data_IF_483830102719
#
_entry.id   IF_483830102719
#
_cell.length_a   1.000
_cell.length_b   1.000
_cell.length_c   1.000
_cell.angle_alpha   90.00
_cell.angle_beta   90.00
_cell.angle_gamma   90.00
#
_symmetry.space_group_name_H-M   'P 1'
#
loop_
_entity.id
_entity.type
_entity.pdbx_description
1 polymer ?
#
# COMPACT_ATOMS: atom_id res chain seq x y z
N UNK A 1 -72.33 -52.51 73.54
CA UNK A 1 -72.63 -53.52 72.09
C UNK A 1 -73.16 -53.15 71.22
N UNK A 2 -72.03 -53.01 69.71
CA UNK A 2 -72.60 -53.70 68.61
C UNK A 2 -71.88 -54.54 68.01
N UNK A 3 -72.12 -56.06 68.82
CA UNK A 3 -71.90 -57.31 68.27
C UNK A 3 -73.00 -58.01 67.57
N UNK A 4 -72.95 -57.78 66.77
CA UNK A 4 -74.45 -58.63 65.58
C UNK A 4 -74.09 -58.08 64.18
N UNK A 5 -73.14 -58.29 63.32
CA UNK A 5 -72.95 -58.57 62.49
C UNK A 5 -72.20 -59.64 62.03
N UNK A 6 -73.23 -60.72 61.55
CA UNK A 6 -73.14 -61.85 60.94
C UNK A 6 -71.65 -61.56 59.86
N UNK A 7 -71.08 -63.48 59.46
CA UNK A 7 -70.18 -63.07 58.16
C UNK A 7 -70.31 -62.58 56.86
N UNK A 8 -71.88 -62.45 56.62
CA UNK A 8 -71.88 -62.13 55.46
C UNK A 8 -72.23 -60.54 55.45
N UNK A 9 -72.26 -59.71 56.95
CA UNK A 9 -72.16 -58.11 56.79
C UNK A 9 -70.54 -57.74 56.93
N UNK A 10 -70.12 -58.40 57.54
CA UNK A 10 -68.46 -58.53 57.12
C UNK A 10 -68.05 -58.46 55.84
N UNK A 11 -68.36 -59.25 55.04
CA UNK A 11 -67.85 -60.05 53.38
C UNK A 11 -68.82 -58.77 52.73
N UNK A 12 -69.91 -58.12 52.68
CA UNK A 12 -70.54 -57.15 52.14
C UNK A 12 -69.73 -55.48 52.08
N UNK A 13 -69.01 -55.37 53.66
CA UNK A 13 -68.58 -54.13 53.76
C UNK A 13 -67.07 -54.67 53.00
N UNK A 14 -66.43 -55.21 53.18
CA UNK A 14 -65.19 -55.67 52.38
C UNK A 14 -65.22 -55.26 50.99
N UNK A 15 -66.03 -56.06 50.59
CA UNK A 15 -66.08 -55.72 48.78
C UNK A 15 -66.68 -54.53 48.14
N UNK A 16 -67.69 -53.56 49.57
CA UNK A 16 -67.72 -51.89 49.31
C UNK A 16 -66.52 -51.34 49.58
N UNK A 17 -65.40 -51.49 50.52
CA UNK A 17 -64.30 -50.87 50.77
C UNK A 17 -63.05 -51.03 49.37
N UNK A 18 -63.44 -52.47 49.03
CA UNK A 18 -62.45 -52.49 47.64
C UNK A 18 -63.03 -51.94 46.37
N UNK A 19 -64.69 -51.57 45.77
CA UNK A 19 -65.19 -50.80 45.19
C UNK A 19 -64.66 -49.31 45.35
N UNK A 20 -64.73 -49.21 46.70
CA UNK A 20 -63.78 -48.04 46.93
C UNK A 20 -62.37 -47.47 46.53
N UNK A 21 -61.83 -48.58 46.92
CA UNK A 21 -60.02 -48.20 46.63
C UNK A 21 -60.20 -48.17 44.91
N UNK A 22 -61.24 -48.86 44.50
CA UNK A 22 -61.09 -49.10 42.70
C UNK A 22 -61.46 -47.74 42.12
N UNK A 23 -62.44 -47.00 42.81
CA UNK A 23 -63.13 -45.98 42.51
C UNK A 23 -61.90 -44.38 42.60
N UNK A 24 -61.44 -44.47 43.81
CA UNK A 24 -60.34 -43.66 44.02
C UNK A 24 -58.89 -44.17 42.97
N UNK A 25 -58.40 -45.13 42.48
CA UNK A 25 -57.57 -45.53 41.56
C UNK A 25 -58.42 -45.29 40.04
N UNK A 26 -59.31 -45.67 40.05
CA UNK A 26 -60.16 -45.12 38.75
C UNK A 26 -59.96 -43.38 37.70
N UNK A 27 -60.10 -42.54 39.46
CA UNK A 27 -59.82 -41.04 38.79
C UNK A 27 -57.86 -41.65 38.08
N UNK A 28 -57.45 -41.54 39.51
CA UNK A 28 -55.15 -41.49 38.73
C UNK A 28 -55.42 -42.23 37.18
N UNK A 29 -56.09 -43.33 36.78
CA UNK A 29 -55.96 -44.11 36.03
C UNK A 29 -56.55 -43.20 34.90
N UNK A 30 -57.30 -42.88 34.93
CA UNK A 30 -58.11 -41.66 33.71
C UNK A 30 -56.99 -40.48 33.49
N UNK A 31 -56.65 -40.02 34.49
CA UNK A 31 -55.71 -39.22 34.43
C UNK A 31 -54.59 -39.43 33.66
N UNK A 32 -53.79 -40.50 33.95
CA UNK A 32 -52.90 -40.80 33.21
C UNK A 32 -52.97 -41.34 31.96
N UNK A 33 -54.33 -41.62 31.64
CA UNK A 33 -54.26 -42.38 30.41
C UNK A 33 -54.70 -41.08 29.28
N UNK A 34 -55.20 -39.92 30.11
CA UNK A 34 -55.21 -38.32 29.36
C UNK A 34 -54.37 -37.69 29.15
N UNK A 35 -52.99 -37.89 30.34
CA UNK A 35 -51.78 -37.18 30.23
C UNK A 35 -50.93 -37.88 29.36
N UNK A 36 -51.03 -39.15 29.20
CA UNK A 36 -50.05 -40.16 28.52
C UNK A 36 -50.43 -39.96 26.92
N UNK A 37 -51.83 -39.35 26.27
CA UNK A 37 -52.18 -39.04 24.93
C UNK A 37 -51.77 -37.76 24.45
N UNK A 38 -51.46 -36.71 25.95
CA UNK A 38 -51.36 -35.47 25.35
C UNK A 38 -49.99 -35.30 25.37
N UNK A 39 -49.18 -36.46 26.26
CA UNK A 39 -47.47 -36.61 25.86
C UNK A 39 -47.07 -37.51 24.53
N UNK A 40 -48.57 -37.97 23.72
CA UNK A 40 -47.64 -38.40 22.53
C UNK A 40 -48.54 -37.59 21.12
N UNK A 41 -49.51 -37.61 21.54
CA UNK A 41 -49.99 -36.06 20.34
C UNK A 41 -50.61 -34.99 20.69
N UNK A 42 -49.46 -33.83 20.83
CA UNK A 42 -49.49 -32.24 21.50
C UNK A 42 -50.67 -31.69 20.09
N UNK A 43 -51.88 -31.28 20.46
CA UNK A 43 -52.65 -30.12 19.85
C UNK A 43 -52.35 -28.45 19.77
N UNK A 44 -51.99 -27.99 18.31
CA UNK A 44 -51.29 -26.77 17.86
C UNK A 44 -52.16 -25.09 18.40
N UNK A 45 -52.56 -25.16 19.64
CA UNK A 45 -53.12 -23.86 19.83
C UNK A 45 -51.96 -23.25 21.07
N UNK A 46 -52.34 -21.66 20.23
CA UNK A 46 -51.38 -20.79 21.41
C UNK A 46 -51.42 -20.12 22.76
N UNK A 47 -53.23 -20.34 23.16
CA UNK A 47 -53.68 -19.73 24.44
C UNK A 47 -53.56 -21.35 25.56
N UNK A 48 -53.38 -22.66 24.19
CA UNK A 48 -53.81 -24.01 25.09
C UNK A 48 -51.87 -24.50 25.51
N UNK A 49 -50.63 -23.53 25.03
CA UNK A 49 -49.17 -23.10 24.97
C UNK A 49 -48.46 -22.46 26.20
N UNK A 50 -49.32 -21.25 26.95
CA UNK A 50 -48.99 -21.11 28.44
C UNK A 50 -49.87 -21.61 29.23
N UNK A 51 -50.38 -22.43 28.93
CA UNK A 51 -51.62 -23.16 29.66
C UNK A 51 -50.39 -24.65 30.03
N UNK A 52 -50.09 -25.23 28.83
CA UNK A 52 -49.20 -26.27 28.56
C UNK A 52 -47.71 -25.99 29.50
N UNK A 53 -47.32 -25.16 29.65
CA UNK A 53 -46.22 -25.11 30.56
C UNK A 53 -46.14 -24.74 31.97
N UNK A 54 -47.40 -24.64 32.47
CA UNK A 54 -48.03 -24.01 33.38
C UNK A 54 -48.80 -25.63 34.26
N UNK A 55 -49.39 -26.25 33.06
CA UNK A 55 -49.57 -27.81 33.09
C UNK A 55 -48.06 -28.33 32.86
N UNK A 56 -47.29 -28.48 32.48
CA UNK A 56 -45.64 -29.10 32.69
C UNK A 56 -45.57 -29.14 33.78
N UNK A 57 -45.53 -27.94 34.72
CA UNK A 57 -45.54 -27.68 36.22
C UNK A 57 -46.60 -27.93 37.28
N UNK A 58 -47.66 -27.93 36.54
CA UNK A 58 -49.02 -28.56 37.13
C UNK A 58 -49.12 -30.17 37.84
N UNK A 59 -48.92 -30.47 36.38
CA UNK A 59 -48.89 -31.96 35.74
C UNK A 59 -47.68 -32.74 36.85
N UNK A 60 -46.23 -32.04 37.34
CA UNK A 60 -45.20 -32.42 37.62
C UNK A 60 -46.57 -32.26 39.36
N UNK A 61 -46.83 -31.45 39.70
CA UNK A 61 -47.64 -31.09 41.27
C UNK A 61 -48.63 -32.36 40.97
N UNK A 62 -49.23 -32.41 40.00
CA UNK A 62 -50.53 -33.65 40.54
C UNK A 62 -49.80 -35.00 39.93
N UNK A 63 -48.92 -35.48 39.79
CA UNK A 63 -47.90 -36.66 39.11
C UNK A 63 -47.12 -36.27 41.22
N UNK A 64 -46.56 -35.56 42.23
CA UNK A 64 -46.32 -35.89 42.98
C UNK A 64 -47.69 -35.93 44.28
N UNK A 65 -49.11 -35.68 43.68
CA UNK A 65 -50.35 -35.28 44.47
C UNK A 65 -50.32 -36.82 44.63
N UNK A 66 -50.95 -37.38 43.03
CA UNK A 66 -51.66 -38.44 42.72
C UNK A 66 -50.52 -39.88 43.17
N UNK A 67 -48.72 -39.43 43.38
CA UNK A 67 -48.07 -40.41 44.09
C UNK A 67 -48.19 -40.57 45.43
N UNK A 68 -48.36 -39.61 45.79
CA UNK A 68 -48.40 -39.35 47.26
C UNK A 68 -49.76 -40.25 47.72
N UNK A 69 -51.26 -39.74 47.55
CA UNK A 69 -52.17 -40.21 47.54
C UNK A 69 -52.27 -41.82 47.02
N UNK A 70 -51.65 -42.24 46.11
CA UNK A 70 -52.00 -43.82 45.59
C UNK A 70 -51.04 -44.78 46.84
N UNK A 71 -49.72 -44.22 47.62
CA UNK A 71 -48.59 -44.35 48.12
C UNK A 71 -49.25 -44.47 50.03
N UNK A 72 -50.27 -43.32 50.07
CA UNK A 72 -51.23 -43.38 51.12
C UNK A 72 -52.34 -44.61 51.56
N UNK A 73 -52.70 -44.67 50.06
CA UNK A 73 -54.22 -45.17 49.86
C UNK A 73 -52.72 -46.75 50.16
N UNK A 74 -52.26 -47.31 49.34
CA UNK A 74 -51.10 -48.54 49.10
C UNK A 74 -51.25 -48.77 51.05
N UNK A 75 -50.25 -47.56 51.73
CA UNK A 75 -50.32 -47.66 53.19
C UNK A 75 -51.31 -48.24 54.02
N UNK A 76 -52.44 -47.68 53.47
CA UNK A 76 -53.73 -47.35 54.06
C UNK A 76 -54.87 -49.01 53.83
N UNK A 77 -54.26 -49.73 52.95
CA UNK A 77 -54.83 -51.20 52.87
C UNK A 77 -53.73 -52.01 53.34
N UNK A 78 -52.48 -51.82 53.08
CA UNK A 78 -51.75 -52.45 54.07
C UNK A 78 -51.76 -52.83 55.34
N UNK A 79 -51.96 -51.37 56.17
CA UNK A 79 -52.23 -51.77 57.49
C UNK A 79 -53.73 -52.12 57.99
N UNK A 80 -54.51 -51.27 56.95
CA UNK A 80 -56.07 -52.87 57.23
C UNK A 80 -56.31 -54.16 57.05
N UNK A 81 -55.82 -54.64 56.30
CA UNK A 81 -55.68 -55.72 55.97
C UNK A 81 -54.14 -56.76 57.37
N UNK A 82 -52.97 -56.22 57.19
CA UNK A 82 -52.33 -56.23 58.71
C UNK A 82 -53.50 -56.15 60.11
N UNK A 83 -54.08 -55.21 60.48
CA UNK A 83 -54.71 -55.27 61.11
C UNK A 83 -55.94 -56.30 61.09
N UNK A 84 -56.64 -56.67 60.32
CA UNK A 84 -57.41 -57.86 60.37
C UNK A 84 -56.64 -59.50 59.93
N UNK A 85 -55.56 -59.29 60.06
CA UNK A 85 -54.53 -60.65 60.04
C UNK A 85 -54.81 -61.80 58.87
N UNK A 86 -55.25 -60.63 57.60
CA UNK A 86 -55.49 -61.26 56.49
C UNK A 86 -54.61 -61.06 55.41
N UNK A 87 -54.59 -61.77 54.56
CA UNK A 87 -53.16 -61.19 53.29
C UNK A 87 -53.87 -60.35 52.52
N UNK A 88 -53.59 -58.88 51.89
CA UNK A 88 -54.00 -57.79 50.88
C UNK A 88 -54.42 -58.69 50.38
N UNK A 89 -55.83 -58.47 49.05
CA UNK A 89 -56.41 -59.15 47.78
C UNK A 89 -55.27 -58.69 46.66
N UNK A 90 -54.80 -60.28 45.96
CA UNK A 90 -54.10 -59.81 45.01
C UNK A 90 -54.70 -58.56 43.76
N UNK A 91 -55.50 -58.38 43.38
CA UNK A 91 -56.16 -57.56 42.80
C UNK A 91 -55.96 -56.05 43.34
N UNK A 92 -56.38 -55.57 44.42
CA UNK A 92 -55.76 -54.30 44.90
C UNK A 92 -54.30 -54.18 45.07
N UNK A 93 -53.55 -55.28 45.47
CA UNK A 93 -51.95 -54.98 45.24
C UNK A 93 -51.62 -54.88 43.56
N UNK A 94 -51.94 -55.36 42.64
CA UNK A 94 -51.74 -55.37 41.24
C UNK A 94 -52.10 -53.96 40.87
N UNK A 95 -53.47 -53.61 41.12
CA UNK A 95 -53.63 -52.11 40.56
C UNK A 95 -52.69 -50.97 41.61
N UNK A 96 -52.55 -51.17 42.25
CA UNK A 96 -51.77 -49.67 43.23
C UNK A 96 -50.56 -50.12 42.35
N UNK A 97 -49.94 -51.02 42.53
CA UNK A 97 -48.38 -51.17 41.35
C UNK A 97 -48.99 -50.44 40.22
N UNK A 98 -49.54 -51.41 39.56
CA UNK A 98 -50.10 -50.65 38.17
C UNK A 98 -49.93 -49.47 37.60
N UNK A 99 -50.72 -48.74 38.74
CA UNK A 99 -50.83 -47.12 38.99
C UNK A 99 -49.70 -46.30 39.21
N UNK A 100 -49.19 -47.37 40.48
CA UNK A 100 -47.60 -46.46 41.01
C UNK A 100 -46.31 -46.31 39.98
N UNK A 101 -46.59 -47.74 38.93
CA UNK A 101 -45.34 -47.49 37.96
C UNK A 101 -45.70 -46.71 36.72
N UNK A 102 -47.28 -46.57 36.43
CA UNK A 102 -47.36 -45.94 35.32
C UNK A 102 -47.48 -44.10 35.55
N UNK A 103 -47.17 -43.88 37.15
CA UNK A 103 -47.01 -42.77 37.45
C UNK A 103 -45.66 -42.43 37.21
N UNK A 104 -45.03 -43.52 37.44
CA UNK A 104 -43.49 -43.31 37.76
C UNK A 104 -42.93 -43.05 36.01
N UNK A 105 -43.37 -43.44 35.09
CA UNK A 105 -43.14 -43.53 33.31
C UNK A 105 -43.68 -42.37 33.38
N UNK A 106 -44.40 -41.67 33.57
CA UNK A 106 -44.91 -40.01 33.41
C UNK A 106 -43.64 -39.27 34.15
N UNK A 107 -43.52 -39.25 35.25
CA UNK A 107 -42.42 -38.62 35.97
C UNK A 107 -41.10 -38.44 34.88
N UNK A 108 -40.71 -39.75 35.21
CA UNK A 108 -39.47 -40.09 34.28
C UNK A 108 -39.11 -39.52 32.91
N UNK A 109 -40.65 -39.36 32.06
CA UNK A 109 -40.96 -38.84 30.75
C UNK A 109 -41.05 -36.96 31.13
N UNK A 110 -41.61 -36.51 31.67
CA UNK A 110 -41.46 -35.38 32.21
C UNK A 110 -40.20 -34.94 32.61
N UNK A 111 -39.45 -35.58 33.71
CA UNK A 111 -37.84 -35.15 33.94
C UNK A 111 -36.67 -35.12 32.62
N UNK A 112 -36.72 -36.40 31.71
CA UNK A 112 -36.20 -36.40 30.93
C UNK A 112 -36.44 -34.56 30.27
N UNK A 113 -37.25 -34.72 29.64
CA UNK A 113 -37.88 -33.62 28.83
C UNK A 113 -37.23 -32.82 29.34
N UNK A 114 -37.54 -32.37 30.45
CA UNK A 114 -36.87 -31.09 31.15
C UNK A 114 -35.68 -30.88 31.06
N UNK A 115 -34.65 -32.01 31.07
CA UNK A 115 -32.89 -31.87 31.36
C UNK A 115 -32.99 -31.65 30.13
N UNK A 116 -33.12 -32.37 28.99
CA UNK A 116 -32.95 -31.81 27.39
C UNK A 116 -33.05 -30.79 27.23
N UNK A 117 -34.11 -29.87 27.88
CA UNK A 117 -34.56 -28.53 27.64
C UNK A 117 -34.05 -27.81 28.46
N UNK A 118 -33.01 -27.82 29.37
CA UNK A 118 -31.77 -27.59 29.81
C UNK A 118 -30.75 -27.41 29.24
N UNK A 119 -30.51 -28.33 28.96
CA UNK A 119 -29.50 -28.87 28.46
C UNK A 119 -29.37 -27.83 27.11
N UNK A 120 -30.19 -27.86 25.65
CA UNK A 120 -30.53 -26.82 24.57
C UNK A 120 -30.40 -25.55 25.26
N UNK A 121 -30.98 -24.83 26.27
CA UNK A 121 -30.70 -23.97 26.89
C UNK A 121 -29.19 -23.08 27.65
N UNK A 122 -29.05 -23.80 28.06
CA UNK A 122 -27.20 -23.99 28.38
C UNK A 122 -26.41 -23.56 27.10
N UNK A 123 -26.31 -24.65 25.93
CA UNK A 123 -25.87 -24.33 24.91
C UNK A 123 -26.27 -23.22 23.81
N UNK A 124 -27.08 -22.94 23.79
CA UNK A 124 -28.03 -21.94 23.00
C UNK A 124 -26.91 -20.20 24.09
N UNK A 125 -26.95 -20.74 25.47
CA UNK A 125 -26.59 -19.52 26.02
C UNK A 125 -24.93 -19.31 25.61
N UNK A 126 -24.35 -20.24 26.02
CA UNK A 126 -23.12 -20.76 25.72
C UNK A 126 -22.66 -19.88 24.37
N UNK A 127 -22.91 -20.64 23.26
CA UNK A 127 -23.04 -19.86 21.89
C UNK A 127 -23.11 -18.44 21.69
N UNK A 128 -24.20 -17.45 22.34
CA UNK A 128 -24.44 -16.75 23.04
C UNK A 128 -23.54 -15.71 23.35
N UNK A 129 -22.80 -16.08 24.08
CA UNK A 129 -21.60 -15.54 24.72
C UNK A 129 -20.67 -15.36 24.30
N UNK A 130 -20.02 -16.81 23.40
CA UNK A 130 -19.27 -16.69 22.58
C UNK A 130 -19.14 -16.02 21.68
N UNK A 131 -20.07 -15.70 20.47
CA UNK A 131 -20.67 -14.76 19.64
C UNK A 131 -20.53 -12.90 19.95
N UNK A 132 -21.10 -13.25 21.24
CA UNK A 132 -20.78 -11.67 21.74
C UNK A 132 -19.61 -11.58 21.79
N UNK A 133 -18.76 -12.04 22.65
CA UNK A 133 -17.16 -11.99 22.72
C UNK A 133 -16.55 -11.70 21.33
N UNK A 134 -16.70 -12.62 20.61
CA UNK A 134 -15.92 -12.37 19.55
C UNK A 134 -16.74 -10.85 18.40
N UNK A 135 -18.16 -11.12 18.41
CA UNK A 135 -18.42 -9.88 17.72
C UNK A 135 -17.89 -8.35 18.76
N UNK A 136 -17.61 -8.21 19.84
CA UNK A 136 -17.06 -6.95 20.66
C UNK A 136 -15.51 -6.89 20.16
N UNK A 137 -14.71 -8.30 19.72
CA UNK A 137 -13.36 -8.10 19.30
C UNK A 137 -13.62 -7.56 17.87
N UNK A 138 -14.32 -7.87 17.16
CA UNK A 138 -14.04 -8.02 15.39
C UNK A 138 -14.44 -5.80 15.61
N UNK A 139 -15.11 -5.22 16.49
CA UNK A 139 -15.34 -3.65 16.65
C UNK A 139 -14.62 -2.72 17.55
N UNK A 140 -13.38 -3.37 17.57
CA UNK A 140 -12.29 -3.04 18.74
C UNK A 140 -11.43 -2.31 17.67
N UNK A 141 -11.22 -1.30 17.70
CA UNK A 141 -10.46 -0.20 16.70
C UNK A 141 -8.88 -0.60 17.03
N UNK A 142 -8.02 -1.13 15.90
CA UNK A 142 -6.83 -1.08 16.28
C UNK A 142 -6.06 0.02 16.56
N UNK A 143 -5.35 0.27 17.38
CA UNK A 143 -4.29 1.35 17.66
C UNK A 143 -3.53 1.72 16.73
N UNK A 144 -2.76 0.70 16.14
CA UNK A 144 -1.92 0.81 14.92
C UNK A 144 -1.72 -0.23 13.78
N UNK A 145 -1.00 0.47 13.04
CA UNK A 145 -0.73 -0.92 11.45
C UNK A 145 0.09 -2.17 11.82
N UNK A 146 0.57 -2.26 13.07
CA UNK A 146 1.81 -3.06 13.47
C UNK A 146 0.77 -4.25 14.19
N UNK A 147 -0.01 -3.88 15.76
CA UNK A 147 -0.80 -4.41 15.78
C UNK A 147 -1.75 -5.30 15.10
N UNK A 148 -2.82 -4.49 13.97
CA UNK A 148 -3.19 -5.06 12.75
C UNK A 148 -2.49 -6.17 12.33
N UNK A 149 -1.62 -6.06 11.74
CA UNK A 149 -0.87 -7.18 10.91
C UNK A 149 -0.69 -8.31 12.25
N UNK A 150 -0.61 -8.28 13.54
CA UNK A 150 0.14 -9.26 14.76
C UNK A 150 -1.75 -10.08 14.50
N UNK A 151 -2.75 -8.68 14.99
CA UNK A 151 -4.34 -9.59 15.00
C UNK A 151 -4.00 -10.36 13.47
N UNK A 152 -3.92 -9.72 12.64
CA UNK A 152 -4.28 -10.92 11.15
C UNK A 152 -3.83 -12.28 11.35
N UNK A 153 -2.62 -12.28 12.27
CA UNK A 153 -1.94 -13.83 11.98
C UNK A 153 -2.56 -14.60 13.23
N UNK A 154 -3.80 -13.63 13.80
CA UNK A 154 -4.85 -14.53 15.30
C UNK A 154 -5.49 -15.23 14.59
N UNK A 155 -5.55 -15.92 13.49
CA UNK A 155 -6.45 -17.39 12.65
C UNK A 155 -7.49 -17.50 13.69
N UNK A 156 -7.02 -17.59 15.44
CA UNK A 156 -7.85 -18.11 16.20
C UNK A 156 -9.43 -17.31 16.13
N UNK A 157 -9.79 -16.39 15.90
CA UNK A 157 -11.01 -15.74 15.80
C UNK A 157 -11.98 -16.11 14.81
N UNK A 158 -11.69 -16.39 13.52
CA UNK A 158 -11.95 -17.00 12.71
C UNK A 158 -12.88 -18.26 12.44
N UNK A 159 -11.72 -19.02 13.55
CA UNK A 159 -12.04 -20.47 13.72
C UNK A 159 -12.68 -20.39 14.96
N UNK A 160 -12.76 -19.79 15.92
CA UNK A 160 -13.82 -19.35 17.13
C UNK A 160 -15.39 -19.18 16.54
N UNK A 161 -15.04 -18.47 15.19
CA UNK A 161 -16.37 -18.06 15.21
C UNK A 161 -17.15 -19.09 13.87
N UNK A 162 -16.68 -19.55 13.63
CA UNK A 162 -16.73 -21.20 12.85
C UNK A 162 -16.83 -22.53 13.40
N UNK A 163 -16.52 -22.81 14.33
CA UNK A 163 -16.77 -23.64 15.82
C UNK A 163 -18.37 -23.29 16.39
N UNK A 164 -18.50 -21.93 16.35
CA UNK A 164 -19.80 -21.70 16.66
C UNK A 164 -20.99 -21.66 15.81
N UNK A 165 -20.68 -21.89 14.44
CA UNK A 165 -21.01 -22.00 13.13
C UNK A 165 -21.60 -23.47 13.01
N UNK A 166 -20.40 -24.13 12.78
CA UNK A 166 -20.82 -26.20 13.90
C UNK A 166 -21.72 -26.05 14.84
N UNK A 167 -20.93 -25.91 16.05
CA UNK A 167 -21.87 -26.37 17.02
C UNK A 167 -23.53 -25.51 16.70
N UNK A 168 -23.63 -24.36 16.37
CA UNK A 168 -25.29 -24.19 16.08
C UNK A 168 -25.95 -25.14 15.18
N UNK A 169 -25.40 -25.43 13.85
CA UNK A 169 -25.59 -26.12 12.93
C UNK A 169 -26.13 -27.65 13.31
N UNK A 170 -25.22 -28.29 14.52
CA UNK A 170 -25.37 -29.31 15.26
C UNK A 170 -26.23 -29.18 16.31
N UNK A 171 -26.68 -28.12 17.14
CA UNK A 171 -27.52 -27.91 17.98
C UNK A 171 -29.24 -27.70 17.49
N UNK A 172 -29.07 -27.04 15.85
CA UNK A 172 -30.84 -26.86 15.40
C UNK A 172 -31.04 -28.74 14.55
N UNK A 173 -29.63 -29.42 13.62
CA UNK A 173 -30.01 -30.87 14.00
C UNK A 173 -31.06 -31.49 15.63
N UNK A 174 -30.11 -31.83 16.21
CA UNK A 174 -30.74 -31.91 17.29
C UNK A 174 -32.17 -31.07 18.14
N UNK A 175 -32.27 -30.02 17.96
CA UNK A 175 -33.84 -29.35 17.80
C UNK A 175 -34.60 -29.97 17.29
N UNK A 176 -34.38 -30.16 16.22
CA UNK A 176 -35.48 -30.78 15.07
C UNK A 176 -35.63 -31.90 15.69
N UNK A 177 -35.08 -33.11 15.63
CA UNK A 177 -35.20 -34.31 16.03
C UNK A 177 -35.85 -34.47 17.42
N UNK A 178 -35.50 -33.96 18.73
CA UNK A 178 -36.46 -33.43 19.74
C UNK A 178 -37.83 -33.30 19.41
N UNK A 179 -37.88 -32.01 18.40
CA UNK A 179 -39.39 -31.52 18.27
C UNK A 179 -40.29 -32.60 17.27
N UNK A 180 -39.36 -33.78 16.83
CA UNK A 180 -40.29 -35.07 16.41
C UNK A 180 -41.44 -34.97 17.61
N UNK A 181 -40.69 -34.96 18.99
CA UNK A 181 -41.78 -35.67 19.85
C UNK A 181 -42.22 -34.40 21.08
N UNK A 182 -41.70 -33.01 20.95
CA UNK A 182 -42.06 -32.08 21.47
C UNK A 182 -41.54 -31.09 20.87
N UNK A 183 -43.01 -30.75 19.63
CA UNK A 183 -43.00 -29.78 18.91
C UNK A 183 -43.08 -28.38 19.05
N UNK A 184 -43.58 -28.31 19.98
CA UNK A 184 -43.61 -26.59 20.92
C UNK A 184 -42.47 -26.31 21.56
N UNK A 185 -42.25 -27.06 22.31
CA UNK A 185 -40.67 -26.49 23.32
C UNK A 185 -39.58 -26.43 22.19
N UNK A 186 -39.55 -27.69 20.84
CA UNK A 186 -39.00 -27.27 19.85
C UNK A 186 -39.02 -26.08 18.70
N UNK A 187 -40.31 -25.15 18.99
CA UNK A 187 -40.38 -24.11 18.18
C UNK A 187 -39.72 -23.29 19.31
N UNK A 188 -40.07 -23.08 20.82
CA UNK A 188 -39.06 -22.04 21.25
C UNK A 188 -37.96 -22.03 21.40
N UNK A 189 -36.87 -23.55 21.22
CA UNK A 189 -35.73 -23.72 21.43
C UNK A 189 -35.31 -22.99 19.32
N UNK A 190 -36.22 -23.42 18.29
CA UNK A 190 -35.70 -23.21 16.93
C UNK A 190 -35.85 -21.45 17.16
N UNK A 191 -36.59 -20.74 17.95
CA UNK A 191 -36.79 -19.50 17.96
C UNK A 191 -35.24 -18.73 18.51
N UNK A 192 -35.36 -19.50 19.29
CA UNK A 192 -33.75 -19.39 20.07
C UNK A 192 -32.71 -19.72 19.10
N UNK A 193 -32.45 -20.52 18.39
CA UNK A 193 -31.69 -21.02 17.47
C UNK A 193 -31.21 -20.09 16.43
N UNK A 194 -32.95 -19.83 15.69
CA UNK A 194 -32.95 -18.77 14.80
C UNK A 194 -32.01 -17.14 15.08
N UNK A 195 -32.43 -16.62 16.16
CA UNK A 195 -31.79 -15.80 16.89
C UNK A 195 -30.53 -15.94 16.76
N UNK A 196 -29.54 -16.99 17.27
CA UNK A 196 -28.31 -17.32 17.18
C UNK A 196 -27.52 -17.35 16.00
N UNK A 197 -28.67 -17.68 14.76
CA UNK A 197 -28.40 -17.56 13.59
C UNK A 197 -28.00 -16.58 12.89
N UNK A 198 -29.16 -15.82 13.13
CA UNK A 198 -29.16 -13.94 12.70
C UNK A 198 -27.41 -13.12 13.04
N UNK A 199 -27.06 -14.06 15.06
CA UNK A 199 -26.24 -13.24 15.52
C UNK A 199 -25.02 -13.61 14.42
N UNK A 200 -24.56 -15.16 14.43
CA UNK A 200 -23.30 -15.63 13.70
C UNK A 200 -23.59 -14.99 12.53
N UNK A 201 -24.64 -14.73 11.46
CA UNK A 201 -24.42 -14.35 10.45
C UNK A 201 -23.84 -12.90 10.48
N UNK A 202 -24.49 -12.32 10.87
CA UNK A 202 -24.34 -10.58 11.38
C UNK A 202 -22.51 -10.76 11.86
N UNK A 203 -21.97 -11.28 12.86
CA UNK A 203 -21.22 -11.61 13.26
C UNK A 203 -19.96 -11.78 12.05
N UNK A 204 -19.83 -12.82 11.40
CA UNK A 204 -19.30 -13.29 9.88
C UNK A 204 -19.33 -11.53 9.61
N UNK A 205 -20.05 -11.61 8.79
CA UNK A 205 -20.04 -9.71 7.97
C UNK A 205 -19.72 -8.73 8.53
N UNK A 206 -19.27 -8.68 9.88
CA UNK A 206 -18.37 -8.09 10.92
C UNK A 206 -17.01 -8.66 10.40
N UNK A 207 -17.06 -9.69 10.50
CA UNK A 207 -15.34 -10.30 10.07
C UNK A 207 -14.54 -10.27 8.64
N UNK A 208 -15.79 -10.80 7.94
CA UNK A 208 -15.30 -10.20 6.40
C UNK A 208 -15.18 -8.68 5.73
N UNK A 209 -15.75 -8.02 6.56
CA UNK A 209 -15.85 -6.27 6.73
C UNK A 209 -14.17 -5.92 7.42
N UNK A 210 -13.62 -6.49 8.25
CA UNK A 210 -12.35 -6.19 8.90
C UNK A 210 -11.60 -6.58 8.07
N UNK A 211 -11.60 -8.40 7.61
CA UNK A 211 -11.07 -8.71 6.41
C UNK A 211 -10.52 -7.41 5.14
N UNK A 212 -11.49 -7.60 5.23
CA UNK A 212 -11.11 -6.43 3.90
C UNK A 212 -10.71 -4.61 4.19
N UNK A 213 -10.57 -4.65 5.51
CA UNK A 213 -10.26 -3.16 5.77
C UNK A 213 -8.90 -3.78 6.26
N UNK A 214 -8.50 -4.56 7.15
CA UNK A 214 -6.82 -5.48 6.92
C UNK A 214 -6.37 -5.57 5.14
N UNK A 215 -7.20 -5.74 4.61
CA UNK A 215 -6.64 -6.11 3.37
C UNK A 215 -5.97 -4.75 2.53
N UNK A 216 -6.95 -3.71 2.91
CA UNK A 216 -6.85 -2.23 2.28
C UNK A 216 -5.57 -1.60 3.56
N UNK A 217 -5.36 -1.80 4.78
CA UNK A 217 -4.41 -1.49 5.33
C UNK A 217 -3.51 -2.00 5.03
N UNK A 218 -3.01 -3.38 4.43
CA UNK A 218 -1.57 -4.11 4.12
C UNK A 218 -1.59 -3.39 2.64
N UNK A 219 -2.63 -3.40 1.62
CA UNK A 219 -2.05 -2.77 0.61
C UNK A 219 -1.06 -1.25 0.62
N UNK A 220 -1.78 -0.62 1.87
CA UNK A 220 -1.17 0.68 1.95
C UNK A 220 0.33 0.93 2.78
N UNK A 221 0.34 -0.11 3.27
CA UNK A 221 1.57 -0.52 3.64
C UNK A 221 2.70 -0.53 2.29
N UNK A 222 1.78 -1.94 1.25
CA UNK A 222 3.14 -1.56 0.20
C UNK A 222 3.23 -0.58 -0.09
N UNK A 223 2.08 0.41 -0.73
CA UNK A 223 2.01 1.63 -1.52
C UNK A 223 3.16 2.99 -0.48
N UNK A 224 3.05 2.82 0.81
CA UNK A 224 3.57 3.85 1.52
C UNK A 224 5.28 3.13 1.22
N UNK A 225 5.90 1.85 1.06
CA UNK A 225 6.79 1.57 0.97
C UNK A 225 7.56 2.27 -0.66
N UNK A 226 6.75 2.09 -1.51
CA UNK A 226 6.87 1.91 -2.98
C UNK A 226 6.85 3.57 -3.13
N UNK A 227 5.89 3.99 -2.33
CA UNK A 227 5.88 5.90 -2.72
C UNK A 227 7.48 6.34 -1.73
N UNK A 228 7.94 5.49 -0.68
CA UNK A 228 9.47 6.40 -0.24
C UNK A 228 10.32 5.64 -1.34
N UNK A 229 10.34 4.75 -1.81
CA UNK A 229 11.29 4.57 -2.62
C UNK A 229 11.30 5.44 -4.03
N UNK A 230 10.34 5.70 -4.55
CA UNK A 230 10.10 6.68 -5.55
C UNK A 230 10.91 7.93 -4.93
N UNK A 231 10.19 8.39 -3.52
CA UNK A 231 10.68 9.71 -2.93
C UNK A 231 12.26 9.98 -2.83
N UNK A 232 12.90 8.76 -2.58
CA UNK A 232 14.25 8.94 -2.21
C UNK A 232 15.29 9.12 -3.68
N UNK A 233 14.30 8.49 -4.41
CA UNK A 233 15.07 8.99 -5.94
C UNK A 233 14.69 10.23 -6.47
N UNK A 234 13.70 10.63 -6.53
CA UNK A 234 13.70 11.94 -6.69
C UNK A 234 14.49 12.88 -6.02
N UNK A 235 14.62 12.71 -4.46
CA UNK A 235 15.63 13.64 -3.96
C UNK A 235 16.92 13.66 -4.09
N UNK A 236 17.12 12.25 -4.37
CA UNK A 236 18.86 11.70 -5.05
C UNK A 236 19.30 12.67 -6.02
N UNK A 237 18.17 12.94 -7.20
CA UNK A 237 18.39 13.70 -8.46
C UNK A 237 18.20 14.74 -8.27
N UNK A 238 17.54 15.36 -7.42
CA UNK A 238 17.38 17.18 -6.72
C UNK A 238 18.48 17.71 -6.04
N UNK A 239 19.17 16.75 -5.74
CA UNK A 239 20.41 16.92 -4.89
C UNK A 239 21.54 16.98 -5.96
N UNK A 240 21.69 15.68 -6.82
CA UNK A 240 22.09 16.10 -8.00
C UNK A 240 22.29 16.91 -9.16
N UNK A 241 21.61 17.26 -9.31
CA UNK A 241 20.86 18.62 -10.24
C UNK A 241 21.01 19.93 -9.40
N UNK A 242 20.72 20.01 -8.08
CA UNK A 242 21.19 21.39 -7.89
C UNK A 242 22.76 21.45 -7.06
N UNK A 243 23.41 20.67 -7.48
CA UNK A 243 25.30 20.59 -6.88
C UNK A 243 25.98 20.68 -8.07
N UNK A 244 24.88 20.70 -9.16
CA UNK A 244 25.46 20.48 -10.46
C UNK A 244 24.86 22.04 -11.21
N UNK A 245 23.82 22.74 -10.86
CA UNK A 245 23.66 24.05 -11.13
C UNK A 245 24.32 24.61 -10.40
N UNK A 246 25.10 24.71 -8.49
CA UNK A 246 25.61 25.47 -8.28
C UNK A 246 27.25 25.15 -8.52
N UNK A 247 27.54 24.18 -9.15
CA UNK A 247 28.77 24.32 -9.60
C UNK A 247 29.60 25.11 -10.59
N UNK A 248 30.73 25.63 -10.18
CA UNK A 248 31.72 26.43 -11.01
C UNK A 248 31.97 25.64 -12.18
N UNK A 249 31.97 27.00 -13.82
CA UNK A 249 32.21 26.29 -15.00
C UNK A 249 33.38 26.36 -15.27
N UNK A 250 34.30 25.48 -15.77
CA UNK A 250 35.55 25.60 -16.47
C UNK A 250 35.55 25.96 -17.88
N UNK A 251 35.91 27.22 -18.26
CA UNK A 251 35.66 27.86 -19.26
C UNK A 251 37.22 28.25 -20.21
N UNK A 252 38.29 27.04 -19.64
CA UNK A 252 39.55 27.12 -20.08
C UNK A 252 39.51 26.44 -21.66
N UNK A 253 39.11 25.33 -22.28
CA UNK A 253 38.72 25.09 -23.47
C UNK A 253 37.29 24.56 -23.85
N UNK A 254 37.52 23.92 -25.34
CA UNK A 254 36.19 23.12 -25.46
C UNK A 254 35.68 21.76 -25.22
N UNK A 255 37.14 21.28 -25.05
CA UNK A 255 37.08 19.71 -24.04
C UNK A 255 36.97 19.83 -22.46
N UNK A 256 36.93 21.44 -21.82
CA UNK A 256 36.88 21.17 -20.71
C UNK A 256 34.71 21.19 -20.70
N UNK A 257 34.91 21.99 -21.31
CA UNK A 257 33.21 22.62 -21.90
C UNK A 257 32.77 21.20 -22.35
N UNK A 258 32.63 20.35 -23.33
CA UNK A 258 32.30 19.11 -23.69
C UNK A 258 32.15 17.63 -22.49
N UNK A 259 33.19 17.92 -21.72
CA UNK A 259 32.78 16.82 -20.27
C UNK A 259 32.00 17.14 -18.76
N UNK A 260 32.01 18.77 -19.41
CA UNK A 260 30.57 19.48 -18.24
C UNK A 260 29.24 19.18 -19.07
N UNK A 261 28.98 19.32 -20.64
CA UNK A 261 28.20 19.07 -21.12
C UNK A 261 27.73 17.81 -20.91
N UNK A 262 28.43 16.81 -21.40
CA UNK A 262 28.11 15.36 -21.02
C UNK A 262 27.58 15.24 -19.39
N UNK A 263 27.66 16.13 -18.32
CA UNK A 263 27.46 15.59 -17.12
C UNK A 263 25.98 15.98 -17.14
N UNK A 264 25.90 17.20 -17.59
CA UNK A 264 24.43 17.79 -17.43
C UNK A 264 23.59 16.82 -18.54
N UNK A 265 23.79 16.55 -19.30
CA UNK A 265 23.05 15.63 -20.33
C UNK A 265 22.82 14.32 -19.85
N UNK A 266 23.94 13.52 -18.83
CA UNK A 266 23.47 12.49 -17.85
C UNK A 266 22.35 12.97 -16.77
N UNK A 267 22.48 13.84 -16.36
CA UNK A 267 21.37 14.47 -15.19
C UNK A 267 19.87 14.32 -15.66
N UNK A 268 20.10 15.45 -17.29
CA UNK A 268 18.89 15.17 -17.68
C UNK A 268 18.02 13.71 -18.42
N UNK A 269 19.12 12.90 -18.61
CA UNK A 269 18.52 11.28 -18.86
C UNK A 269 17.76 11.05 -17.88
N UNK A 270 18.69 10.69 -16.83
CA UNK A 270 17.65 9.73 -15.68
C UNK A 270 16.82 11.03 -15.05
N UNK A 271 16.41 12.58 -15.45
CA UNK A 271 14.95 12.86 -15.01
C UNK A 271 13.93 12.49 -16.09
N UNK A 272 14.05 11.44 -16.62
CA UNK A 272 12.98 10.90 -17.68
C UNK A 272 12.08 10.05 -16.74
N UNK A 273 12.64 9.67 -15.77
CA UNK A 273 11.66 8.59 -14.87
C UNK A 273 10.90 9.40 -13.90
N UNK A 274 11.53 10.05 -13.66
CA UNK A 274 10.79 11.21 -12.65
C UNK A 274 9.39 11.75 -12.74
N UNK A 275 8.83 11.94 -14.16
CA UNK A 275 7.78 12.55 -14.75
C UNK A 275 7.21 11.18 -14.50
N UNK A 276 7.06 9.59 -14.16
CA UNK A 276 6.20 8.47 -14.15
C UNK A 276 6.21 8.42 -13.09
N UNK A 277 7.50 8.39 -11.79
CA UNK A 277 7.52 8.43 -10.63
C UNK A 277 6.28 9.23 -9.86
N UNK A 278 6.46 10.41 -10.24
CA UNK A 278 5.56 11.55 -9.53
C UNK A 278 4.13 11.30 -9.99
N UNK A 279 3.94 10.51 -11.30
CA UNK A 279 2.33 9.97 -11.38
C UNK A 279 2.68 9.15 -10.77
N UNK A 280 2.84 8.22 -10.58
CA UNK A 280 2.71 7.32 -9.69
C UNK A 280 2.61 7.55 -8.10
N UNK A 281 3.71 8.23 -7.73
CA UNK A 281 2.82 8.64 -6.67
C UNK A 281 2.07 9.36 -6.25
N UNK A 282 1.01 9.85 -7.21
CA UNK A 282 0.00 10.88 -7.32
C UNK A 282 -1.18 9.43 -6.91
N UNK A 283 -1.21 8.54 -8.11
CA UNK A 283 -1.83 7.31 -8.01
C UNK A 283 -1.40 6.94 -6.47
N UNK A 284 -0.60 6.37 -5.60
CA UNK A 284 -0.78 5.70 -4.86
C UNK A 284 -1.27 7.06 -3.71
N UNK A 285 -1.23 7.97 -3.23
CA UNK A 285 -2.06 9.15 -2.68
C UNK A 285 -3.24 9.40 -2.55
N UNK A 286 -3.58 8.74 -3.89
CA UNK A 286 -4.95 8.27 -4.07
C UNK A 286 -5.50 7.11 -3.10
N UNK A 287 -4.74 6.05 -3.79
CA UNK A 287 -4.91 4.92 -3.00
C UNK A 287 -4.98 4.80 -1.58
N UNK A 288 -3.93 5.46 -1.38
CA UNK A 288 -3.75 5.42 0.53
C UNK A 288 -4.63 6.77 1.36
N UNK A 289 -5.66 7.39 0.59
CA UNK A 289 -6.68 8.44 1.26
C UNK A 289 -8.07 7.06 1.71
N UNK A 290 -8.01 6.09 0.73
CA UNK A 290 -9.13 5.57 1.32
C UNK A 290 -8.66 4.62 3.22
N UNK A 291 -7.39 4.65 3.47
CA UNK A 291 -7.16 4.21 4.34
C UNK A 291 -6.48 5.16 5.23
N UNK A 292 -5.76 6.62 4.77
CA UNK A 292 -4.91 7.53 5.78
C UNK A 292 -5.43 9.01 5.16
N UNK A 293 -5.01 9.59 5.87
CA UNK A 293 -4.85 11.06 6.06
C UNK A 293 -3.96 11.19 5.07
N UNK A 294 -3.78 11.55 3.73
CA UNK A 294 -2.83 11.82 3.22
C UNK A 294 -2.62 13.91 2.76
N UNK A 295 -3.41 14.51 2.72
CA UNK A 295 -2.80 15.77 2.21
C UNK A 295 -1.70 16.70 2.30
N UNK A 296 -1.17 15.90 3.49
CA UNK A 296 0.62 16.27 3.49
C UNK A 296 1.52 15.38 2.56
N UNK A 297 1.14 14.15 2.27
CA UNK A 297 1.53 13.63 1.26
C UNK A 297 1.58 14.08 -0.38
N UNK A 298 0.12 14.64 -0.32
CA UNK A 298 -0.39 15.05 -1.82
C UNK A 298 0.50 16.88 -1.88
N UNK A 299 0.56 17.68 -0.77
CA UNK A 299 1.22 18.50 -0.63
C UNK A 299 2.86 18.50 -1.18
N UNK A 300 3.42 17.85 -0.71
CA UNK A 300 4.86 16.89 -0.96
C UNK A 300 4.63 16.47 -2.77
N UNK A 301 3.95 15.74 -2.95
CA UNK A 301 4.48 15.44 -4.59
C UNK A 301 4.37 16.54 -5.81
N UNK A 302 2.70 17.80 -4.88
CA UNK A 302 3.19 18.96 -5.71
C UNK A 302 4.17 19.37 -5.82
N UNK A 303 4.61 19.89 -4.37
CA UNK A 303 5.97 20.60 -4.21
C UNK A 303 6.92 20.04 -5.14
N UNK A 304 7.67 18.77 -4.99
CA UNK A 304 8.45 17.96 -5.62
C UNK A 304 8.37 17.99 -7.44
N UNK A 305 6.90 17.88 -7.65
CA UNK A 305 6.74 18.26 -9.05
C UNK A 305 6.88 19.23 -9.63
N UNK A 306 6.57 20.42 -8.66
CA UNK A 306 7.23 22.10 -9.22
C UNK A 306 8.86 21.91 -8.74
N UNK A 307 9.62 22.05 -8.01
CA UNK A 307 11.24 21.96 -8.01
C UNK A 307 11.49 20.88 -8.85
N UNK A 308 11.39 19.89 -9.39
CA UNK A 308 11.90 19.52 -10.32
C UNK A 308 11.62 19.57 -11.59
N UNK A 309 10.47 20.42 -12.21
CA UNK A 309 10.72 21.27 -13.13
C UNK A 309 11.51 22.44 -13.07
N UNK A 310 11.86 22.85 -12.02
CA UNK A 310 12.46 24.10 -11.97
C UNK A 310 14.13 23.86 -11.66
N UNK A 311 13.94 22.56 -11.78
CA UNK A 311 15.74 22.19 -11.52
C UNK A 311 16.01 21.83 -13.26
N UNK A 312 14.64 20.93 -13.53
CA UNK A 312 14.97 20.35 -14.97
C UNK A 312 15.26 21.42 -15.86
N UNK A 313 14.26 22.81 -15.99
CA UNK A 313 14.36 23.80 -16.92
C UNK A 313 15.56 24.81 -16.29
N UNK A 314 16.41 24.58 -15.34
CA UNK A 314 17.35 25.37 -14.78
C UNK A 314 18.70 24.73 -15.25
N UNK A 315 18.60 23.58 -15.51
CA UNK A 315 19.63 22.48 -16.05
C UNK A 315 19.40 22.50 -17.38
N UNK A 316 18.47 22.56 -18.22
CA UNK A 316 18.16 22.91 -19.47
C UNK A 316 18.52 24.14 -20.24
N UNK A 317 18.36 25.22 -19.33
CA UNK A 317 19.28 26.83 -19.55
C UNK A 317 20.68 26.63 -19.38
N UNK A 318 20.77 26.40 -18.53
CA UNK A 318 22.67 26.40 -18.87
C UNK A 318 23.25 25.40 -19.24
N UNK A 319 22.55 24.34 -19.71
CA UNK A 319 23.02 23.48 -20.82
C UNK A 319 23.24 24.00 -21.83
N UNK A 320 21.98 24.75 -22.50
CA UNK A 320 22.32 25.31 -24.07
C UNK A 320 23.25 26.23 -24.07
N UNK A 321 23.37 27.35 -22.76
CA UNK A 321 24.55 28.11 -22.68
C UNK A 321 26.25 27.60 -22.73
N UNK A 322 26.05 26.53 -22.04
CA UNK A 322 27.45 25.65 -22.25
C UNK A 322 27.55 25.51 -23.93
N UNK A 323 26.66 24.60 -24.42
CA UNK A 323 26.67 24.19 -25.83
C UNK A 323 26.87 25.16 -27.28
N UNK A 324 26.41 26.81 -26.88
CA UNK A 324 26.73 27.68 -27.31
C UNK A 324 28.40 28.16 -27.07
N UNK A 325 28.46 28.30 -25.74
CA UNK A 325 29.76 28.98 -25.31
C UNK A 325 30.69 27.40 -25.78
N UNK A 326 30.78 26.18 -25.86
CA UNK A 326 31.80 25.44 -26.57
C UNK A 326 31.50 25.33 -27.72
N UNK A 327 30.31 25.75 -28.73
CA UNK A 327 30.98 26.06 -30.21
C UNK A 327 31.60 27.43 -30.63
N UNK A 328 31.26 28.53 -29.85
CA UNK A 328 32.21 29.70 -29.57
C UNK A 328 33.92 29.52 -29.56
N UNK A 329 34.02 28.40 -28.88
CA UNK A 329 35.49 28.19 -27.97
C UNK A 329 35.99 27.33 -28.83
N UNK A 330 35.68 26.59 -29.74
CA UNK A 330 35.62 25.69 -30.40
C UNK A 330 36.43 26.59 -31.91
N UNK A 331 35.63 27.33 -32.49
CA UNK A 331 36.04 27.95 -33.39
C UNK A 331 37.53 28.82 -33.11
N UNK A 332 37.16 29.63 -31.65
CA UNK A 332 38.24 30.47 -31.13
C UNK A 332 39.42 29.67 -31.54
N UNK A 333 39.69 28.17 -30.63
CA UNK A 333 40.55 26.92 -30.83
C UNK A 333 40.99 26.89 -32.12
N UNK A 334 40.28 27.03 -33.26
CA UNK A 334 40.63 26.24 -34.33
C UNK A 334 41.28 27.96 -35.26
N UNK A 335 40.53 29.14 -34.96
CA UNK A 335 41.27 29.86 -36.01
C UNK A 335 42.67 30.19 -34.93
N UNK A 336 42.79 30.43 -33.67
CA UNK A 336 44.02 30.54 -33.31
C UNK A 336 44.85 29.46 -33.21
N UNK A 337 44.58 28.03 -33.45
CA UNK A 337 45.79 27.50 -34.45
C UNK A 337 45.94 27.52 -35.79
N UNK A 338 44.89 27.83 -36.39
CA UNK A 338 45.56 28.05 -37.73
C UNK A 338 45.81 29.07 -37.77
N UNK A 339 46.01 30.57 -37.01
CA UNK A 339 47.29 31.35 -37.41
C UNK A 339 48.19 31.39 -36.64
N UNK A 340 48.63 30.32 -35.77
CA UNK A 340 49.53 30.04 -35.04
C UNK A 340 50.56 29.08 -36.58
N UNK A 341 49.99 27.99 -36.77
CA UNK A 341 50.61 27.43 -37.59
C UNK A 341 51.33 28.14 -38.77
N UNK A 342 50.21 29.02 -39.23
CA UNK A 342 50.74 29.55 -40.50
C UNK A 342 52.19 30.58 -40.29
N UNK A 343 51.60 31.28 -39.01
CA UNK A 343 52.65 32.25 -38.85
C UNK A 343 53.63 31.49 -38.75
N UNK A 344 53.97 30.38 -37.70
CA UNK A 344 55.21 29.12 -38.00
C UNK A 344 55.98 29.20 -39.41
N UNK A 345 54.93 28.28 -40.34
CA UNK A 345 55.38 28.61 -41.54
C UNK A 345 56.11 29.97 -42.18
N UNK A 346 55.88 30.86 -41.95
CA UNK A 346 56.18 32.01 -42.45
C UNK A 346 57.45 32.06 -42.01
N UNK A 347 57.69 32.33 -40.11
CA UNK A 347 58.44 31.77 -39.69
C UNK A 347 60.08 31.18 -40.33
N UNK A 348 59.46 30.21 -40.41
CA UNK A 348 60.33 29.24 -40.83
C UNK A 348 61.17 29.59 -41.99
N UNK A 349 60.26 29.42 -43.20
CA UNK A 349 60.84 30.33 -44.28
C UNK A 349 61.63 31.52 -44.61
N UNK A 350 61.27 32.32 -43.22
CA UNK A 350 61.94 33.52 -43.80
C UNK A 350 63.38 33.30 -42.51
N UNK A 351 63.25 32.12 -41.64
CA UNK A 351 64.57 32.04 -40.92
C UNK A 351 65.60 31.09 -41.56
N UNK A 352 65.12 30.44 -42.88
CA UNK A 352 65.68 29.11 -43.26
C UNK A 352 66.88 29.62 -44.27
N UNK A 353 68.08 29.32 -43.62
CA UNK A 353 69.07 29.44 -44.18
C UNK A 353 70.07 29.23 -45.69
N UNK A 354 68.10 28.27 -46.49
CA UNK A 354 68.56 27.81 -47.89
C UNK A 354 68.25 29.67 -48.31
N UNK A 355 67.49 30.37 -47.88
CA UNK A 355 67.05 31.43 -48.90
C UNK A 355 68.13 32.57 -48.49
N UNK A 356 69.05 32.14 -47.44
CA UNK A 356 70.19 33.21 -47.31
C UNK A 356 71.31 33.10 -48.49
N UNK A 357 71.17 31.76 -49.37
CA UNK A 357 72.18 31.09 -50.10
C UNK A 357 71.59 31.37 -51.78
N UNK A 358 70.33 31.72 -52.17
CA UNK A 358 69.86 32.21 -52.82
C UNK A 358 70.61 33.97 -53.37
N UNK A 359 70.28 33.94 -54.84
CA UNK A 359 70.44 35.29 -55.18
C UNK A 359 69.51 36.10 -55.09
N UNK A 360 69.99 37.42 -54.38
CA UNK A 360 69.34 39.19 -54.05
C UNK A 360 68.05 38.99 -54.98
N UNK A 361 67.83 38.51 -56.02
CA UNK A 361 66.57 38.64 -56.94
C UNK A 361 65.37 37.46 -56.49
N UNK A 362 65.71 36.34 -56.29
CA UNK A 362 65.17 35.24 -55.68
C UNK A 362 64.86 35.52 -54.15
N UNK A 363 65.95 35.98 -53.47
CA UNK A 363 65.19 36.36 -52.14
C UNK A 363 64.17 37.43 -52.16
N UNK A 364 64.45 38.46 -53.04
CA UNK A 364 63.28 39.65 -52.78
C UNK A 364 62.12 38.87 -53.48
N UNK A 365 61.74 38.05 -54.59
CA UNK A 365 61.16 37.63 -54.89
C UNK A 365 60.13 36.58 -53.86
N UNK A 366 60.61 36.01 -53.05
CA UNK A 366 60.23 35.18 -52.30
C UNK A 366 59.72 35.80 -51.04
N UNK A 367 60.28 37.06 -50.48
CA UNK A 367 59.90 38.16 -49.80
C UNK A 367 58.31 38.91 -50.31
N UNK A 368 58.83 39.28 -51.01
CA UNK A 368 57.32 39.78 -52.10
C UNK A 368 56.19 38.80 -52.46
N UNK A 369 56.33 37.35 -52.44
CA UNK A 369 55.65 36.42 -52.00
C UNK A 369 55.10 36.44 -51.12
N UNK A 370 55.78 36.24 -49.70
CA UNK A 370 55.66 36.39 -48.57
C UNK A 370 54.36 37.22 -47.97
N UNK A 371 54.98 38.51 -48.37
CA UNK A 371 54.35 39.69 -48.30
C UNK A 371 52.79 39.74 -48.78
N UNK A 372 52.61 39.20 -49.95
CA UNK A 372 50.97 38.70 -50.20
C UNK A 372 50.43 37.15 -49.85
N UNK A 373 50.66 37.03 -48.98
CA UNK A 373 50.75 35.97 -47.88
C UNK A 373 50.27 36.61 -46.87
N UNK A 374 50.93 37.98 -46.46
CA UNK A 374 50.49 38.41 -45.21
C UNK A 374 49.09 39.18 -45.46
N UNK A 375 48.63 39.44 -46.66
CA UNK A 375 47.44 39.81 -46.52
C UNK A 375 46.10 38.78 -46.18
N UNK A 376 46.92 37.53 -46.23
CA UNK A 376 45.85 36.29 -45.59
C UNK A 376 45.84 36.27 -43.86
N UNK A 377 46.92 36.71 -43.75
CA UNK A 377 47.51 36.85 -41.91
C UNK A 377 46.34 38.01 -41.38
N UNK A 378 46.15 38.92 -42.65
CA UNK A 378 44.99 40.26 -42.09
C UNK A 378 43.55 39.56 -41.02
N UNK A 379 43.19 38.58 -42.63
CA UNK A 379 42.02 38.11 -42.48
C UNK A 379 41.88 36.70 -41.64
N UNK A 380 42.97 36.51 -41.41
CA UNK A 380 43.01 35.34 -39.96
C UNK A 380 43.24 36.17 -38.57
N UNK A 381 43.52 37.12 -38.60
CA UNK A 381 43.19 37.82 -37.45
C UNK A 381 42.46 38.47 -37.46
N UNK A 382 41.77 39.05 -38.44
CA UNK A 382 40.02 39.27 -38.05
C UNK A 382 39.35 38.45 -37.46
N UNK A 383 39.50 37.12 -38.32
CA UNK A 383 38.54 36.08 -38.09
C UNK A 383 38.92 36.04 -36.56
N UNK A 384 40.24 35.61 -36.15
CA UNK A 384 40.64 35.38 -34.26
C UNK A 384 39.64 36.80 -33.39
N UNK A 385 39.61 37.58 -34.37
CA UNK A 385 39.23 38.89 -33.69
C UNK A 385 37.70 38.71 -33.10
N UNK A 386 36.78 38.47 -34.42
CA UNK A 386 35.76 38.22 -34.83
C UNK A 386 35.49 37.15 -33.48
N UNK A 387 36.10 36.10 -33.30
CA UNK A 387 35.90 34.49 -32.48
C UNK A 387 35.84 35.07 -30.75
N UNK A 388 36.74 35.80 -31.08
CA UNK A 388 36.98 36.00 -29.10
C UNK A 388 35.78 37.40 -29.09
N UNK A 389 35.44 38.53 -30.16
CA UNK A 389 34.14 39.35 -29.74
C UNK A 389 32.93 38.38 -29.29
N UNK A 390 32.50 37.10 -30.15
CA UNK A 390 31.88 36.05 -30.46
C UNK A 390 31.64 35.01 -29.39
N UNK A 391 32.54 35.02 -28.50
CA UNK A 391 32.82 34.17 -27.38
C UNK A 391 31.64 34.23 -26.29
N UNK A 392 30.91 33.11 -25.95
CA UNK A 392 29.72 33.23 -24.63
C UNK A 392 30.66 32.55 -23.94
N UNK A 393 31.03 33.57 -23.34
CA UNK A 393 31.48 33.02 -22.22
C UNK A 393 31.26 34.12 -21.16
N UNK A 394 31.57 34.29 -19.63
CA UNK A 394 31.23 35.51 -19.03
C UNK A 394 32.58 36.31 -19.26
N UNK A 395 32.33 37.35 -19.02
CA UNK A 395 32.86 39.01 -19.53
C UNK A 395 34.13 38.99 -18.17
N UNK A 396 34.07 38.48 -16.68
CA UNK A 396 34.94 38.28 -16.20
C UNK A 396 36.11 37.26 -16.41
N UNK A 397 35.74 36.31 -16.80
CA UNK A 397 36.61 34.64 -17.44
C UNK A 397 37.40 34.79 -18.77
N UNK A 398 36.70 36.14 -19.60
CA UNK A 398 37.38 36.06 -20.73
C UNK A 398 38.98 36.39 -20.75
N UNK A 399 39.47 37.60 -19.99
CA UNK A 399 40.64 37.57 -19.97
C UNK A 399 41.84 37.42 -19.44
N UNK A 400 40.96 36.15 -18.81
CA UNK A 400 42.00 35.05 -17.78
C UNK A 400 41.98 33.88 -18.82
N UNK A 401 41.64 33.64 -19.73
CA UNK A 401 41.45 32.64 -20.96
C UNK A 401 42.62 32.14 -21.58
N UNK A 402 43.73 31.49 -21.54
CA UNK A 402 44.91 31.26 -21.84
C UNK A 402 44.63 31.59 -23.67
N UNK A 403 43.34 31.01 -23.80
CA UNK A 403 43.47 30.91 -25.19
C UNK A 403 42.86 32.75 -25.94
N UNK A 404 42.50 33.11 -24.98
CA UNK A 404 42.50 34.69 -25.43
C UNK A 404 43.50 35.45 -25.48
N UNK A 405 44.79 35.35 -24.70
CA UNK A 405 45.93 35.47 -24.32
C UNK A 405 46.64 35.03 -25.74
N UNK A 406 46.78 34.08 -26.01
CA UNK A 406 47.67 33.41 -26.64
C UNK A 406 47.11 34.11 -28.17
N UNK A 407 45.78 34.19 -28.46
CA UNK A 407 45.26 34.51 -29.46
C UNK A 407 46.06 36.21 -29.87
N UNK A 408 46.12 37.00 -28.57
CA UNK A 408 46.55 38.50 -28.36
C UNK A 408 48.02 37.89 -28.61
N UNK A 409 49.22 37.25 -28.50
CA UNK A 409 50.03 37.37 -28.86
C UNK A 409 50.41 36.79 -30.03
N UNK A 410 50.00 36.25 -30.62
CA UNK A 410 49.59 35.54 -32.20
C UNK A 410 49.68 36.76 -32.92
N UNK A 411 48.43 37.59 -32.44
CA UNK A 411 48.17 38.95 -33.20
C UNK A 411 48.85 39.73 -33.16
N UNK A 412 49.83 39.97 -32.27
CA UNK A 412 50.89 40.82 -31.81
C UNK A 412 52.05 40.47 -32.98
N UNK A 413 52.80 39.12 -33.08
CA UNK A 413 53.53 38.48 -33.41
C UNK A 413 53.23 38.57 -34.84
N UNK A 414 51.92 38.62 -35.62
CA UNK A 414 51.75 38.38 -37.11
C UNK A 414 52.14 40.19 -37.21
N UNK A 415 51.68 40.84 -36.59
CA UNK A 415 51.43 42.63 -36.94
C UNK A 415 53.30 42.87 -36.58
N UNK A 416 54.31 42.30 -35.74
CA UNK A 416 55.62 42.42 -36.18
C UNK A 416 56.44 41.68 -36.90
N UNK A 417 55.46 39.95 -37.76
CA UNK A 417 56.43 39.78 -38.55
C UNK A 417 56.50 40.69 -39.97
N UNK A 418 54.49 41.11 -40.13
CA UNK A 418 54.57 42.00 -41.13
C UNK A 418 55.48 43.47 -41.39
N UNK A 419 55.78 43.95 -40.35
CA UNK A 419 56.68 45.45 -40.16
C UNK A 419 58.02 44.75 -40.74
N UNK A 420 58.60 43.70 -40.14
CA UNK A 420 59.69 43.25 -40.57
C UNK A 420 59.83 42.79 -41.95
N UNK A 421 59.29 42.42 -42.23
CA UNK A 421 59.31 41.74 -43.61
C UNK A 421 59.44 43.02 -44.86
N UNK A 422 58.50 43.72 -44.85
CA UNK A 422 58.32 44.94 -45.35
C UNK A 422 59.69 45.85 -45.40
N UNK A 423 59.96 45.85 -43.81
CA UNK A 423 61.55 46.52 -43.66
C UNK A 423 62.54 45.80 -44.63
N UNK A 424 62.50 44.44 -44.54
CA UNK A 424 63.23 43.74 -45.50
C UNK A 424 63.61 43.89 -47.08
N UNK A 425 62.05 43.89 -47.24
CA UNK A 425 61.72 44.03 -48.62
C UNK A 425 62.24 45.34 -49.10
N UNK A 426 62.15 46.54 -48.32
CA UNK A 426 62.44 47.83 -48.65
C UNK A 426 64.16 47.80 -48.68
N UNK A 427 65.04 47.32 -47.95
CA UNK A 427 66.40 47.32 -47.88
C UNK A 427 67.11 46.49 -49.60
N UNK A 428 66.11 45.55 -49.58
CA UNK A 428 66.74 44.37 -50.33
C UNK A 428 66.32 44.99 -51.75
N UNK A 429 65.33 45.57 -52.06
CA UNK A 429 65.07 46.91 -53.11
C UNK A 429 66.26 47.95 -53.61
N UNK A 430 66.28 48.73 -52.28
CA UNK A 430 67.82 49.62 -52.18
C UNK A 430 68.99 48.97 -52.64
N UNK A 431 69.25 48.10 -51.95
CA UNK A 431 70.29 47.26 -52.61
C UNK A 431 70.44 46.94 -54.00
N UNK A 432 68.92 46.67 -54.18
CA UNK A 432 69.20 45.92 -55.76
C UNK A 432 69.25 47.68 -56.89
N UNK A 433 68.43 48.53 -56.20
CA UNK A 433 68.31 49.86 -57.41
C UNK A 433 70.03 50.43 -56.90
N UNK A 434 70.92 50.04 -56.35
CA UNK A 434 72.30 50.44 -56.57
C UNK A 434 73.12 50.18 -57.71
N UNK A 435 72.20 48.29 -58.44
CA UNK A 435 72.58 48.16 -59.24
C UNK A 435 71.99 48.48 -60.75
N UNK A 436 70.83 49.05 -60.70
CA UNK A 436 70.17 49.40 -62.08
C UNK A 436 69.39 51.15 -61.87
N UNK A 437 69.16 52.37 -63.14
CA UNK A 437 69.13 53.15 -63.47
C UNK A 437 67.49 53.66 -62.69
N UNK A 438 66.87 54.46 -61.72
CA UNK A 438 66.19 55.76 -61.24
C UNK A 438 64.78 55.23 -61.67
N UNK A 439 64.10 54.20 -62.18
CA UNK A 439 62.71 54.42 -62.47
C UNK A 439 61.76 53.34 -60.99
N UNK A 440 62.54 53.40 -60.00
CA UNK A 440 61.49 52.18 -58.91
C UNK A 440 60.99 53.13 -58.13
N UNK A 441 61.70 54.70 -58.01
CA UNK A 441 61.06 55.70 -56.34
C UNK A 441 59.98 55.76 -56.51
N UNK A 442 58.79 55.67 -57.76
CA UNK A 442 57.87 55.88 -57.18
C UNK A 442 56.80 54.52 -56.00
N UNK A 443 57.35 53.54 -56.35
CA UNK A 443 56.67 52.12 -55.43
C UNK A 443 56.76 52.76 -54.17
N UNK A 444 58.22 53.13 -53.80
CA UNK A 444 58.36 53.30 -52.29
C UNK A 444 57.37 53.81 -51.13
N UNK A 445 57.06 55.13 -52.07
CA UNK A 445 56.10 55.97 -51.40
C UNK A 445 54.68 55.39 -51.29
N UNK A 446 54.05 54.49 -51.83
CA UNK A 446 52.49 54.05 -51.82
C UNK A 446 52.74 52.71 -50.98
N UNK A 447 53.45 52.17 -51.32
CA UNK A 447 53.74 50.85 -50.07
C UNK A 447 54.14 51.76 -48.18
N UNK A 448 54.59 52.99 -48.15
CA UNK A 448 54.55 53.28 -46.65
C UNK A 448 53.54 54.40 -46.74
N UNK A 449 52.78 54.34 -47.79
CA UNK A 449 51.13 55.52 -47.05
C UNK A 449 49.95 54.21 -46.80
N UNK A 450 50.03 53.00 -47.20
CA UNK A 450 49.18 52.03 -46.61
C UNK A 450 49.23 51.49 -45.29
N UNK A 451 50.19 52.04 -44.86
CA UNK A 451 50.48 51.28 -43.63
C UNK A 451 51.05 52.09 -42.35
N UNK A 452 49.90 53.40 -42.74
CA UNK A 452 49.55 54.74 -41.60
C UNK A 452 47.71 54.15 -41.24
N UNK A 453 47.33 53.68 -42.66
CA UNK A 453 45.85 53.56 -41.79
C UNK A 453 45.57 52.26 -41.44
N UNK A 454 46.40 51.64 -41.00
CA UNK A 454 46.09 50.15 -40.80
C UNK A 454 46.58 49.58 -39.25
N UNK A 455 47.15 50.54 -38.42
CA UNK A 455 47.56 50.05 -37.43
C UNK A 455 46.48 50.85 -36.43
N UNK A 456 45.50 51.88 -36.96
CA UNK A 456 44.51 52.49 -36.10
C UNK A 456 43.29 52.31 -36.11
N UNK A 457 42.35 51.35 -36.55
CA UNK A 457 41.37 50.72 -36.38
C UNK A 457 40.90 49.19 -36.12
#
# INVERSE_FOLDING_TARGET
DPSCAGPNGKAAQELRDREEVEKELSVVKTWIQETRELLLNPTPDIDSLLQELEVHLSTKKYVITYRQNVDKLAEQQQSKYLDLYTILPSEISMQLAEVSLALGAIEDQIQKTREIKEDFSSRIHDISEKLKAVSAKFKEKSPDVEHAKEEVKVFSLAEDLDSCGHTLSELDAAVQEFGRRNPLLAKQLSDAINKLSEMHHQTTRLADCRNNWLKKVWHAVCYLDEYNEMLDFILRWSEKAKSLVRANIIWNSSVHLQEQIRMYQAVLRESRELHGDLESMVEKVDLLSEVLQVETMSQQVCELSRHTEELQQNIKIRLQSLEDADKSMEALEYEVKALHVALEQVQATLTSPELARQSLKEQLTQRQRLLADMESFKQQVQAVQLCQSALQVPEEVMPNLAICRTGLRLQQEASHLQHVAIQQCNILQVQQADTAPQCAQFWIVFLCCFFFYFVSS
#
